data_IF_794419728500
#
_entry.id   IF_794419728500
#
_cell.length_a   1.000
_cell.length_b   1.000
_cell.length_c   1.000
_cell.angle_alpha   90.00
_cell.angle_beta   90.00
_cell.angle_gamma   90.00
#
_symmetry.space_group_name_H-M   'P 1'
#
loop_
_entity.id
_entity.type
_entity.pdbx_description
1 polymer ?
#
# COMPACT_ATOMS: atom_id res chain seq x y z
N UNK A 1 5.25 -10.93 22.78
CA UNK A 1 4.57 -9.81 21.85
C UNK A 1 3.40 -9.87 21.69
N UNK A 2 2.56 -8.52 21.91
CA UNK A 2 1.17 -8.37 22.00
C UNK A 2 1.11 -7.25 20.69
N UNK A 3 -0.14 -7.58 20.31
CA UNK A 3 -0.18 -6.03 19.07
C UNK A 3 -1.22 -5.15 20.29
N UNK A 4 -1.07 -3.67 20.00
CA UNK A 4 -1.79 -2.73 20.49
C UNK A 4 -1.78 -1.91 19.83
N UNK A 5 -3.31 -1.27 19.94
CA UNK A 5 -3.97 -0.34 19.01
C UNK A 5 -3.87 1.04 18.98
N UNK A 6 -3.42 2.45 18.57
CA UNK A 6 -3.11 3.51 19.07
C UNK A 6 -4.01 4.00 18.15
N UNK A 7 -5.08 5.29 18.76
CA UNK A 7 -5.79 5.96 17.87
C UNK A 7 -4.25 7.22 17.71
N UNK A 8 -4.37 8.02 16.61
CA UNK A 8 -3.88 8.59 16.01
C UNK A 8 -4.41 10.42 16.61
N UNK A 9 -5.98 10.13 16.88
CA UNK A 9 -6.49 11.39 17.27
C UNK A 9 -6.19 11.45 18.68
N UNK A 10 -5.22 11.89 19.20
CA UNK A 10 -4.95 11.82 20.48
C UNK A 10 -4.06 11.61 21.48
N UNK A 11 -3.11 12.27 22.47
CA UNK A 11 -2.48 11.79 23.46
C UNK A 11 -1.42 11.26 23.43
N UNK A 12 -1.02 10.53 22.06
CA UNK A 12 0.55 9.93 21.91
C UNK A 12 0.71 11.10 20.88
N UNK A 13 1.92 12.08 20.57
CA UNK A 13 2.48 13.02 19.73
C UNK A 13 2.85 11.88 18.31
N UNK A 14 2.46 12.29 17.33
CA UNK A 14 2.61 11.31 15.77
C UNK A 14 4.26 11.37 16.08
N UNK A 15 5.08 12.14 16.31
CA UNK A 15 6.62 12.09 16.42
C UNK A 15 7.09 10.86 17.50
N UNK A 16 6.19 10.86 18.68
CA UNK A 16 6.33 10.00 19.39
C UNK A 16 6.34 8.34 18.74
N UNK A 17 5.34 7.87 18.14
CA UNK A 17 5.14 6.61 17.13
C UNK A 17 5.68 7.05 16.37
N UNK A 18 6.17 7.68 15.34
CA UNK A 18 7.21 7.74 14.43
C UNK A 18 8.95 7.11 14.85
N UNK A 19 9.21 7.82 16.10
CA UNK A 19 10.16 7.89 16.53
C UNK A 19 10.27 6.23 17.02
N UNK A 20 9.56 5.22 18.08
CA UNK A 20 9.38 4.40 18.32
C UNK A 20 9.07 3.33 16.93
N UNK A 21 8.49 3.46 15.90
CA UNK A 21 8.57 2.54 14.95
C UNK A 21 9.75 3.02 14.02
N UNK A 22 10.71 3.86 13.98
CA UNK A 22 11.63 4.61 13.22
C UNK A 22 12.74 3.31 13.05
N UNK A 23 13.07 2.16 13.94
CA UNK A 23 13.65 1.60 13.97
C UNK A 23 13.77 0.49 12.93
N UNK A 24 12.34 -0.20 13.18
CA UNK A 24 11.41 -0.73 12.30
C UNK A 24 11.21 -0.40 10.74
N UNK A 25 10.85 0.61 10.84
CA UNK A 25 11.43 1.32 9.22
C UNK A 25 12.27 1.63 8.53
N UNK A 26 13.62 1.48 9.56
CA UNK A 26 14.82 1.42 8.64
C UNK A 26 15.23 0.10 8.31
N UNK A 27 15.12 -1.06 9.12
CA UNK A 27 15.49 -2.15 8.45
C UNK A 27 14.62 -3.37 8.04
N UNK A 28 13.16 -3.03 7.99
CA UNK A 28 12.28 -3.48 7.06
C UNK A 28 12.61 -3.39 5.84
N UNK A 29 12.92 -4.63 4.87
CA UNK A 29 13.45 -5.13 3.47
C UNK A 29 12.41 -4.89 2.13
N UNK A 30 11.24 -4.55 2.98
CA UNK A 30 9.93 -4.77 2.11
C UNK A 30 9.19 -2.74 2.42
N UNK A 31 9.69 -2.09 3.27
CA UNK A 31 9.27 -0.60 3.12
C UNK A 31 8.72 -0.20 1.82
N UNK A 32 7.44 -0.04 1.66
CA UNK A 32 6.77 0.91 1.00
C UNK A 32 6.70 2.68 1.98
N UNK A 33 6.30 3.76 1.13
CA UNK A 33 6.39 4.94 1.56
C UNK A 33 4.46 4.90 2.39
N UNK A 34 3.63 4.13 1.80
CA UNK A 34 2.73 3.46 2.72
C UNK A 34 2.88 3.31 4.36
N UNK A 35 4.15 3.06 4.23
CA UNK A 35 4.47 2.69 6.25
C UNK A 35 5.12 4.23 6.16
N UNK A 36 5.49 5.33 5.70
CA UNK A 36 5.81 6.42 6.06
C UNK A 36 5.09 7.07 6.66
N UNK A 37 4.59 7.55 7.89
CA UNK A 37 3.86 8.02 9.10
C UNK A 37 3.49 9.30 8.48
N UNK A 38 3.95 10.47 8.22
CA UNK A 38 4.11 12.06 7.13
C UNK A 38 3.26 11.29 5.94
N UNK A 39 3.80 10.31 5.27
CA UNK A 39 3.05 9.80 3.98
C UNK A 39 1.76 9.27 4.55
N UNK A 40 1.21 8.72 5.05
CA UNK A 40 -0.13 8.30 5.32
C UNK A 40 -1.05 9.54 6.49
N UNK A 41 -0.56 10.54 6.87
CA UNK A 41 -0.94 11.87 7.32
C UNK A 41 -1.08 12.56 6.22
N UNK A 42 -0.43 12.73 5.88
CA UNK A 42 -0.72 13.94 3.96
C UNK A 42 -2.14 13.71 3.87
N UNK A 43 -2.76 12.58 3.74
CA UNK A 43 -3.83 12.52 3.19
C UNK A 43 -3.63 12.05 1.80
N UNK A 44 -2.46 12.05 1.07
CA UNK A 44 -2.43 11.70 -0.23
C UNK A 44 -3.08 10.53 -0.79
N UNK A 45 -3.37 9.73 -0.58
CA UNK A 45 -4.09 8.76 -1.40
C UNK A 45 -5.40 9.30 -0.75
N UNK A 46 -6.77 9.21 0.03
CA UNK A 46 -7.80 9.84 0.24
C UNK A 46 -7.37 10.35 1.59
N UNK A 47 -8.50 11.98 1.68
CA UNK A 47 -8.24 12.46 3.00
C UNK A 47 -9.14 11.51 4.15
N UNK A 48 -8.69 10.70 4.84
CA UNK A 48 -9.39 10.41 6.69
C UNK A 48 -8.99 11.16 7.72
N UNK A 49 -9.51 11.88 8.44
CA UNK A 49 -8.99 12.18 9.57
C UNK A 49 -8.09 11.20 10.79
N UNK A 50 -9.23 9.98 10.70
CA UNK A 50 -8.84 8.72 11.54
C UNK A 50 -7.92 7.78 10.95
N UNK A 51 -6.96 7.67 11.96
CA UNK A 51 -6.17 6.90 11.49
C UNK A 51 -5.63 5.94 13.28
N UNK A 52 -5.68 4.24 12.56
CA UNK A 52 -5.26 3.69 13.79
C UNK A 52 -3.54 3.12 13.17
N UNK A 53 -2.79 3.42 14.62
CA UNK A 53 -2.03 2.72 14.16
C UNK A 53 -1.63 1.20 15.18
N UNK A 54 -0.87 -0.08 14.57
CA UNK A 54 -1.51 -1.38 15.10
C UNK A 54 -0.09 -1.34 15.33
N UNK A 55 0.59 -1.95 16.79
CA UNK A 55 2.41 -2.10 17.28
C UNK A 55 2.26 -3.45 17.58
N UNK A 56 3.38 -4.20 17.27
CA UNK A 56 3.62 -5.26 17.96
C UNK A 56 4.73 -5.18 18.87
N UNK A 57 4.92 -5.54 20.51
CA UNK A 57 5.54 -4.65 20.97
C UNK A 57 6.46 -6.11 22.18
N UNK A 58 7.56 -5.98 22.25
CA UNK A 58 8.37 -6.18 22.88
C UNK A 58 9.33 -5.90 24.22
N UNK A 59 8.56 -5.42 24.73
CA UNK A 59 8.64 -4.09 25.89
C UNK A 59 8.81 -2.74 25.07
N UNK A 60 10.40 -1.88 25.12
CA UNK A 60 10.47 -0.63 24.14
C UNK A 60 10.84 -1.44 23.04
N UNK A 61 11.06 -2.48 22.22
CA UNK A 61 11.40 -2.35 21.17
C UNK A 61 9.84 -3.10 20.25
N UNK A 62 9.77 -2.41 18.76
CA UNK A 62 8.61 -2.49 18.09
C UNK A 62 9.14 -3.51 16.78
N UNK A 63 8.57 -4.78 17.04
CA UNK A 63 8.89 -6.22 16.10
C UNK A 63 7.80 -5.64 14.82
N UNK A 64 6.80 -5.12 15.10
CA UNK A 64 5.61 -4.76 13.85
C UNK A 64 4.70 -3.91 13.78
N UNK A 65 4.72 -3.64 12.89
CA UNK A 65 4.05 -2.20 12.79
C UNK A 65 2.66 -2.19 11.69
N UNK A 66 1.39 -1.95 11.49
CA UNK A 66 0.59 -2.01 10.39
C UNK A 66 -0.50 -0.84 10.76
N UNK A 67 -1.16 0.56 9.90
CA UNK A 67 -1.82 1.16 9.81
C UNK A 67 -3.46 0.85 8.93
N UNK A 68 -4.12 1.53 9.75
CA UNK A 68 -5.66 1.01 9.19
C UNK A 68 -6.12 2.25 9.64
N UNK A 69 -6.76 2.74 7.93
CA UNK A 69 -7.48 4.36 8.08
C UNK A 69 -8.77 3.77 8.58
N UNK A 70 -9.48 4.77 9.18
CA UNK A 70 -10.96 4.70 9.75
C UNK A 70 -11.15 5.57 8.87
N UNK A 71 -13.00 5.18 8.04
CA UNK A 71 -13.47 6.03 7.67
C UNK A 71 -14.99 5.56 7.51
N UNK A 72 -15.93 6.65 7.22
CA UNK A 72 -17.42 6.37 7.17
C UNK A 72 -17.13 5.60 5.68
N UNK A 73 -18.01 4.34 5.54
CA UNK A 73 -18.16 3.38 3.92
C UNK A 73 -19.67 3.45 4.30
N UNK A 74 -20.26 2.93 3.01
CA UNK A 74 -21.10 1.88 2.67
C UNK A 74 -20.87 0.45 2.06
N UNK A 75 -21.68 -0.08 2.92
CA UNK A 75 -21.70 -1.43 2.34
C UNK A 75 -23.34 -1.72 1.51
N UNK A 76 -22.94 -2.14 -0.22
CA UNK A 76 -23.66 -2.18 -0.95
C UNK A 76 -23.95 -3.57 -1.12
N UNK A 77 -25.60 -4.24 -0.94
CA UNK A 77 -26.16 -5.25 -0.68
C UNK A 77 -26.84 -5.51 -1.96
N UNK A 78 -26.35 -6.44 -3.21
CA UNK A 78 -26.70 -6.91 -4.45
C UNK A 78 -26.99 -8.05 -4.94
N UNK A 79 -27.87 -8.15 -5.51
CA UNK A 79 -28.18 -9.25 -6.21
C UNK A 79 -28.22 -9.25 -7.49
N UNK A 80 -27.39 -9.72 -8.35
CA UNK A 80 -27.05 -9.87 -9.89
C UNK A 80 -26.09 -8.13 -9.95
N UNK A 81 -26.94 -7.11 -11.18
CA UNK A 81 -26.52 -5.91 -11.30
C UNK A 81 -27.49 -5.15 -10.43
N UNK A 82 -28.25 -5.35 -9.41
CA UNK A 82 -29.16 -4.59 -9.04
C UNK A 82 -28.62 -4.85 -7.33
N UNK A 83 -28.95 -3.38 -6.90
CA UNK A 83 -28.11 -2.83 -5.77
C UNK A 83 -29.67 -3.03 -4.82
N UNK A 84 -29.70 -3.59 -3.93
CA UNK A 84 -30.88 -3.96 -3.37
C UNK A 84 -31.19 -3.16 -1.83
N UNK A 85 -29.96 -2.45 -1.15
CA UNK A 85 -29.73 -2.08 -0.35
C UNK A 85 -28.55 -1.51 0.15
N UNK A 86 -28.15 -0.56 0.75
CA UNK A 86 -26.96 0.03 1.19
C UNK A 86 -26.84 -0.03 2.62
N UNK A 87 -26.01 -0.42 3.01
CA UNK A 87 -25.78 -0.04 4.68
C UNK A 87 -24.79 0.32 5.62
N UNK A 88 -25.57 1.73 5.96
CA UNK A 88 -23.83 2.38 6.53
C UNK A 88 -22.99 1.83 7.73
N UNK A 89 -21.83 1.75 7.46
CA UNK A 89 -20.48 0.86 8.04
C UNK A 89 -19.19 1.40 8.38
N UNK A 90 -18.87 1.19 9.46
CA UNK A 90 -17.36 2.31 9.36
C UNK A 90 -16.06 1.19 8.92
N UNK A 91 -14.86 1.72 8.07
CA UNK A 91 -14.33 0.86 7.59
C UNK A 91 -13.24 0.85 7.74
N UNK A 92 -12.35 0.15 8.39
CA UNK A 92 -11.02 0.24 8.76
C UNK A 92 -9.76 -0.57 7.48
N UNK A 93 -9.25 0.21 7.08
CA UNK A 93 -8.79 0.08 5.32
C UNK A 93 -7.56 -0.06 6.18
N UNK A 94 -6.54 -1.44 5.55
CA UNK A 94 -4.96 -1.49 5.71
C UNK A 94 -4.53 -1.91 3.99
N UNK A 95 -4.07 -0.75 3.68
CA UNK A 95 -3.75 -0.32 2.15
C UNK A 95 -1.98 -0.83 2.05
N UNK A 96 -1.46 -1.64 2.90
CA UNK A 96 -0.28 -2.30 2.91
C UNK A 96 0.06 -3.16 3.95
N UNK A 97 0.36 -4.23 3.41
CA UNK A 97 0.87 -5.46 4.16
C UNK A 97 1.83 -4.88 5.81
N UNK A 98 1.42 -5.36 6.87
CA UNK A 98 2.37 -5.47 7.98
C UNK A 98 3.54 -5.25 7.87
N UNK A 99 4.52 -4.36 8.30
CA UNK A 99 5.85 -4.44 8.77
C UNK A 99 6.43 -5.61 9.86
N UNK A 100 6.92 -5.87 9.75
CA UNK A 100 7.91 -6.88 11.03
C UNK A 100 8.99 -7.15 10.65
N UNK A 101 10.07 -6.72 12.04
CA UNK A 101 11.55 -7.23 12.01
C UNK A 101 11.91 -7.91 11.15
N UNK A 102 13.04 -7.62 10.92
CA UNK A 102 13.91 -8.63 10.04
C UNK A 102 14.50 -9.83 11.03
N UNK A 103 14.64 -9.51 12.42
CA UNK A 103 14.44 -10.58 13.58
C UNK A 103 13.71 -12.14 13.58
N UNK A 104 12.50 -11.44 13.16
CA UNK A 104 11.51 -12.44 13.04
C UNK A 104 11.47 -13.34 11.96
N UNK A 105 11.16 -14.36 12.19
CA UNK A 105 10.94 -15.95 11.38
C UNK A 105 10.27 -15.85 11.03
N UNK A 106 10.08 -16.39 9.29
CA UNK A 106 8.74 -16.68 8.43
C UNK A 106 7.51 -17.07 9.50
N UNK A 107 7.50 -17.90 10.48
CA UNK A 107 6.49 -18.55 11.18
C UNK A 107 6.02 -17.70 12.13
N UNK A 108 6.72 -17.01 12.36
CA UNK A 108 6.50 -15.87 13.62
C UNK A 108 5.87 -14.81 13.27
N UNK A 109 6.26 -14.15 11.70
CA UNK A 109 5.66 -13.33 11.19
C UNK A 109 4.32 -13.43 10.76
N UNK A 110 3.88 -15.01 10.43
CA UNK A 110 2.79 -15.53 10.25
C UNK A 110 1.79 -15.65 11.88
N UNK A 111 1.78 -16.05 12.57
CA UNK A 111 1.54 -15.97 14.13
C UNK A 111 1.16 -14.76 14.38
N UNK A 112 2.38 -13.75 14.17
CA UNK A 112 1.40 -12.20 14.45
C UNK A 112 0.64 -11.85 13.24
N UNK A 113 0.69 -12.18 12.14
CA UNK A 113 -0.10 -11.61 11.26
C UNK A 113 -1.70 -11.91 11.75
N UNK A 114 -1.92 -13.62 12.40
CA UNK A 114 -2.87 -13.73 12.78
C UNK A 114 -3.48 -13.35 13.59
N UNK A 115 -2.35 -13.21 14.81
CA UNK A 115 -2.85 -12.01 16.02
C UNK A 115 -2.86 -10.73 15.84
N UNK A 116 -2.74 -10.43 14.34
CA UNK A 116 -3.13 -8.79 14.29
C UNK A 116 -4.56 -8.99 13.82
N UNK A 117 -5.00 -9.83 12.85
CA UNK A 117 -6.34 -9.52 12.40
C UNK A 117 -7.02 -10.16 13.47
N UNK A 118 -6.99 -10.81 14.30
CA UNK A 118 -7.57 -11.21 15.73
C UNK A 118 -7.89 -9.89 16.44
N UNK A 119 -6.85 -9.47 16.88
CA UNK A 119 -6.81 -8.52 17.55
C UNK A 119 -7.62 -6.81 17.00
N UNK A 120 -7.84 -6.93 15.62
CA UNK A 120 -8.44 -5.58 14.80
C UNK A 120 -10.04 -5.69 15.10
N UNK A 121 -10.19 -7.86 14.32
CA UNK A 121 -11.34 -8.47 14.63
C UNK A 121 -12.21 -7.22 15.81
N UNK A 122 -11.19 -7.64 16.81
CA UNK A 122 -11.91 -7.76 18.69
C UNK A 122 -11.88 -5.88 18.50
N UNK A 123 -10.93 -5.13 18.31
CA UNK A 123 -11.03 -4.05 18.77
C UNK A 123 -12.25 -2.72 17.62
N UNK A 124 -11.90 -3.22 16.38
CA UNK A 124 -13.40 -2.51 16.02
C UNK A 124 -14.40 -2.33 16.54
N UNK A 125 -15.31 -1.14 16.40
CA UNK A 125 -16.35 -1.22 16.60
C UNK A 125 -17.29 -1.85 16.15
N UNK A 126 -18.60 -2.64 16.46
CA UNK A 126 -19.45 -3.42 15.93
C UNK A 126 -20.16 -2.54 15.05
N UNK A 127 -20.30 -3.36 13.71
CA UNK A 127 -21.08 -2.68 12.56
C UNK A 127 -19.84 -2.58 11.55
N UNK A 128 -18.47 -2.94 11.89
CA UNK A 128 -17.33 -2.48 10.98
C UNK A 128 -17.21 -3.40 10.29
N UNK A 129 -16.56 -2.78 8.91
CA UNK A 129 -15.59 -3.86 7.94
C UNK A 129 -14.01 -3.36 8.05
N UNK A 130 -13.33 -5.08 8.24
CA UNK A 130 -11.95 -4.83 7.42
C UNK A 130 -11.82 -4.91 6.15
N UNK A 131 -11.00 -3.92 5.57
CA UNK A 131 -10.84 -3.72 4.34
C UNK A 131 -9.17 -3.94 4.21
N UNK A 132 -9.09 -5.11 3.13
CA UNK A 132 -7.39 -5.31 3.03
C UNK A 132 -7.15 -5.01 1.55
N UNK A 133 -6.55 -4.13 0.88
CA UNK A 133 -6.28 -2.93 -0.07
C UNK A 133 -5.07 -3.57 -0.19
N UNK A 134 -4.41 -3.46 -1.69
CA UNK A 134 -3.31 -3.32 -2.44
C UNK A 134 -2.35 -4.25 -1.53
N UNK A 135 -2.60 -5.23 -0.73
CA UNK A 135 -2.06 -6.32 -0.25
C UNK A 135 -1.25 -7.07 -1.25
N UNK A 136 0.05 -7.49 -0.72
CA UNK A 136 0.96 -8.16 -0.96
C UNK A 136 0.19 -9.91 -0.96
N UNK A 137 0.31 -10.67 -2.20
CA UNK A 137 -0.33 -12.18 -2.40
C UNK A 137 0.38 -13.07 -1.29
N UNK A 138 1.74 -13.00 -1.18
CA UNK A 138 2.34 -13.68 -0.46
C UNK A 138 2.87 -12.95 0.72
N UNK A 139 1.83 -11.56 1.55
CA UNK A 139 2.44 -11.38 2.96
C UNK A 139 1.55 -12.49 3.69
N UNK A 140 2.16 -12.62 4.92
CA UNK A 140 1.84 -13.63 6.10
C UNK A 140 -0.17 -13.25 6.31
N UNK A 141 -0.48 -11.89 6.43
CA UNK A 141 -1.88 -11.27 6.56
C UNK A 141 -2.41 -11.90 5.29
N UNK A 142 -2.17 -11.60 4.20
CA UNK A 142 -3.36 -12.26 2.61
C UNK A 142 -3.62 -13.82 3.07
N UNK A 143 -2.89 -13.97 3.27
CA UNK A 143 -2.32 -15.65 3.57
C UNK A 143 -3.08 -16.28 4.48
N UNK A 144 -3.02 -15.67 5.64
CA UNK A 144 -4.18 -15.76 6.32
C UNK A 144 -5.51 -15.59 6.58
N UNK A 145 -5.79 -14.08 5.84
CA UNK A 145 -7.44 -14.17 5.42
C UNK A 145 -7.79 -15.13 4.27
N UNK A 146 -7.05 -15.78 3.95
CA UNK A 146 -7.08 -16.53 2.54
C UNK A 146 -7.37 -18.05 2.94
N UNK A 147 -6.89 -17.82 4.31
CA UNK A 147 -7.15 -19.38 5.16
C UNK A 147 -5.80 -20.23 4.77
N UNK A 148 -5.05 -19.92 4.44
CA UNK A 148 -3.81 -20.90 4.31
C UNK A 148 -3.13 -21.13 4.94
N UNK A 149 -2.83 -20.53 6.29
CA UNK A 149 -2.16 -20.82 7.50
C UNK A 149 -3.26 -21.18 8.20
N UNK A 150 -4.33 -20.63 8.70
CA UNK A 150 -5.32 -21.19 9.94
C UNK A 150 -6.18 -21.28 9.20
N UNK A 151 -6.75 -22.59 8.87
CA UNK A 151 -8.42 -22.51 8.21
C UNK A 151 -9.36 -22.57 9.26
N UNK A 152 -9.04 -22.98 10.50
CA UNK A 152 -10.05 -22.96 11.51
C UNK A 152 -10.11 -21.44 12.18
N UNK A 153 -9.55 -20.79 11.85
CA UNK A 153 -9.33 -19.22 12.22
C UNK A 153 -10.49 -18.16 11.51
N UNK A 154 -10.35 -18.58 10.33
CA UNK A 154 -11.00 -17.89 9.51
C UNK A 154 -12.65 -17.94 9.80
N UNK A 155 -13.64 -18.91 10.94
CA UNK A 155 -14.38 -19.05 10.98
C UNK A 155 -14.94 -17.50 12.18
N UNK A 156 -14.00 -16.97 12.03
CA UNK A 156 -14.83 -15.77 13.00
C UNK A 156 -14.74 -13.96 11.95
N UNK A 157 -14.57 -14.78 10.90
CA UNK A 157 -15.17 -13.73 9.72
C UNK A 157 -15.29 -13.99 8.63
N UNK A 158 -16.09 -13.22 7.67
CA UNK A 158 -16.22 -13.66 6.39
C UNK A 158 -15.37 -12.60 5.78
N UNK A 159 -14.98 -13.27 4.64
CA UNK A 159 -13.45 -13.09 4.08
C UNK A 159 -14.25 -12.46 2.65
N UNK A 160 -14.33 -11.78 1.80
CA UNK A 160 -15.01 -11.71 0.98
C UNK A 160 -13.38 -10.69 -0.21
N UNK A 161 -13.17 -11.62 -1.16
CA UNK A 161 -12.27 -11.05 -1.84
C UNK A 161 -13.40 -9.89 -3.07
N UNK A 162 -12.62 -8.65 -2.84
CA UNK A 162 -13.08 -6.99 -3.73
C UNK A 162 -12.02 -7.23 -4.83
N UNK A 163 -12.85 -7.36 -6.16
CA UNK A 163 -11.57 -6.93 -7.25
C UNK A 163 -10.69 -7.85 -7.92
N UNK A 164 -10.46 -7.41 -9.20
CA UNK A 164 -8.66 -8.53 -9.67
C UNK A 164 -7.90 -8.59 -9.14
N UNK A 165 -6.88 -9.71 -9.16
CA UNK A 165 -5.26 -9.50 -8.97
C UNK A 165 -4.81 -8.54 -9.83
N UNK A 166 -3.94 -7.30 -9.13
CA UNK A 166 -2.59 -6.71 -10.08
C UNK A 166 -1.70 -7.56 -10.37
N UNK A 167 -1.34 -7.73 -11.26
CA UNK A 167 0.70 -8.09 -11.10
C UNK A 167 1.12 -6.82 -11.30
N UNK A 168 2.02 -6.39 -10.24
CA UNK A 168 3.17 -5.57 -9.84
C UNK A 168 4.12 -6.16 -10.61
N UNK A 169 4.86 -5.43 -11.52
CA UNK A 169 6.03 -5.68 -12.07
C UNK A 169 7.59 -4.65 -11.28
N UNK A 170 8.29 -5.37 -10.86
CA UNK A 170 9.43 -4.99 -9.81
C UNK A 170 10.47 -4.48 -11.12
N UNK A 171 11.77 -3.78 -11.30
CA UNK A 171 12.61 -3.70 -12.16
C UNK A 171 13.62 -3.56 -11.56
N UNK A 172 14.54 -4.25 -11.00
CA UNK A 172 16.05 -4.37 -10.65
C UNK A 172 17.18 -3.17 -11.70
N UNK A 173 16.61 -1.96 -10.75
CA UNK A 173 17.59 -1.22 -11.86
C UNK A 173 19.59 -1.09 -11.80
N UNK A 174 20.03 -1.61 -13.13
CA UNK A 174 21.42 -1.56 -13.21
C UNK A 174 21.85 -0.04 -12.74
N UNK A 175 23.08 0.23 -12.37
CA UNK A 175 23.98 1.54 -12.56
C UNK A 175 23.86 1.93 -13.78
N UNK A 176 23.69 1.68 -15.41
CA UNK A 176 23.62 2.25 -16.42
C UNK A 176 22.31 1.75 -17.31
N UNK A 177 22.28 2.15 -18.57
CA UNK A 177 21.34 1.71 -19.10
C UNK A 177 21.28 0.70 -20.20
N UNK A 178 22.72 0.53 -20.41
CA UNK A 178 23.51 -0.60 -21.42
C UNK A 178 23.19 -1.93 -20.81
N UNK A 179 23.59 -1.14 -19.14
CA UNK A 179 23.70 -2.97 -18.14
C UNK A 179 21.56 -3.26 -17.91
N UNK A 180 21.13 -2.22 -18.18
CA UNK A 180 19.62 -2.70 -18.32
C UNK A 180 19.23 -2.77 -19.27
N UNK A 181 19.90 -2.57 -20.29
CA UNK A 181 18.99 -3.43 -21.96
C UNK A 181 19.39 -4.98 -22.32
N UNK A 182 21.17 -5.27 -21.43
CA UNK A 182 21.80 -6.57 -21.63
C UNK A 182 20.36 -7.26 -21.08
N UNK A 183 19.75 -7.42 -19.98
CA UNK A 183 18.84 -8.17 -18.80
C UNK A 183 17.58 -8.18 -19.75
N UNK A 184 17.33 -7.57 -21.17
CA UNK A 184 16.17 -7.89 -21.96
C UNK A 184 16.43 -8.43 -22.33
N UNK A 185 15.37 -9.54 -23.77
CA UNK A 185 15.67 -10.39 -24.85
C UNK A 185 16.47 -9.75 -25.76
N UNK A 186 16.77 -9.67 -27.17
CA UNK A 186 17.45 -9.44 -27.85
C UNK A 186 16.31 -8.61 -28.88
N UNK A 187 15.49 -9.14 -28.70
CA UNK A 187 14.00 -8.55 -29.61
C UNK A 187 13.57 -7.10 -28.96
N UNK A 188 13.55 -7.22 -27.31
CA UNK A 188 13.07 -5.99 -26.49
C UNK A 188 14.24 -5.30 -26.76
N UNK A 189 15.64 -5.18 -26.39
CA UNK A 189 16.47 -4.42 -27.09
C UNK A 189 16.52 -3.97 -27.98
N UNK A 190 16.32 -4.52 -29.27
CA UNK A 190 15.82 -4.08 -30.75
C UNK A 190 14.89 -3.11 -30.62
N UNK A 191 13.85 -2.97 -29.82
CA UNK A 191 12.19 -2.53 -30.03
C UNK A 191 12.60 -1.08 -29.26
N UNK A 192 13.14 -1.25 -28.03
CA UNK A 192 13.81 -0.05 -27.01
C UNK A 192 14.64 0.70 -27.99
N UNK A 193 15.96 0.01 -28.41
CA UNK A 193 16.97 1.53 -29.11
C UNK A 193 15.99 1.63 -30.66
N UNK A 194 15.40 1.21 -31.10
CA UNK A 194 14.01 1.72 -32.06
C UNK A 194 13.30 2.76 -31.33
N UNK A 195 12.59 2.20 -30.81
CA UNK A 195 11.90 3.40 -30.00
C UNK A 195 12.48 4.82 -29.61
N UNK A 196 13.44 4.59 -29.10
CA UNK A 196 14.57 5.77 -28.43
C UNK A 196 14.68 6.49 -29.65
N UNK A 197 15.19 5.83 -30.75
CA UNK A 197 16.05 6.62 -32.13
C UNK A 197 14.67 7.11 -32.69
N UNK A 198 13.22 6.68 -32.85
CA UNK A 198 11.94 7.37 -33.22
C UNK A 198 11.42 8.68 -32.50
N UNK A 199 12.13 8.45 -30.96
CA UNK A 199 11.66 9.15 -30.12
C UNK A 199 12.37 10.41 -30.52
N UNK A 200 13.70 10.48 -29.93
CA UNK A 200 14.86 11.57 -30.45
C UNK A 200 14.88 12.38 -32.20
N UNK A 201 14.11 11.36 -33.16
CA UNK A 201 13.95 12.30 -34.37
C UNK A 201 12.72 12.80 -34.08
N UNK A 202 11.84 12.63 -33.32
CA UNK A 202 10.52 13.11 -33.51
C UNK A 202 10.87 14.50 -32.78
N UNK A 203 11.30 13.97 -31.76
CA UNK A 203 11.60 16.11 -30.86
C UNK A 203 12.80 16.57 -31.19
N UNK A 204 13.44 16.09 -32.49
CA UNK A 204 14.83 16.87 -33.08
C UNK A 204 16.01 16.90 -31.68
N UNK A 205 16.02 15.86 -31.33
CA UNK A 205 17.02 15.83 -29.92
C UNK A 205 16.64 17.17 -29.03
N UNK A 206 15.61 17.97 -29.16
CA UNK A 206 15.47 18.74 -28.55
C UNK A 206 14.49 18.63 -27.25
N UNK A 207 14.93 17.77 -25.99
CA UNK A 207 14.54 16.99 -24.69
C UNK A 207 14.93 17.57 -23.59
N UNK A 208 13.98 17.08 -21.94
CA UNK A 208 15.23 17.81 -21.24
C UNK A 208 14.30 16.89 -20.23
N UNK A 209 14.87 16.47 -19.29
CA UNK A 209 14.84 15.29 -18.03
C UNK A 209 14.56 16.72 -16.68
N UNK A 210 13.53 16.64 -16.40
CA UNK A 210 13.74 17.61 -15.09
C UNK A 210 12.92 16.78 -13.80
N UNK A 211 13.84 16.92 -12.59
CA UNK A 211 13.12 16.39 -11.46
C UNK A 211 12.35 17.19 -11.28
N UNK A 212 10.97 17.50 -10.73
CA UNK A 212 10.27 18.29 -9.70
C UNK A 212 10.64 17.73 -8.32
N UNK A 213 10.89 18.62 -7.22
CA UNK A 213 11.44 18.35 -5.86
C UNK A 213 10.87 19.44 -4.98
N UNK A 214 10.47 20.76 -5.60
CA UNK A 214 10.20 21.61 -4.31
C UNK A 214 8.41 21.82 -4.89
N UNK A 215 7.90 22.23 -3.85
CA UNK A 215 6.26 22.34 -3.49
C UNK A 215 5.78 23.10 -4.69
N UNK A 216 6.77 24.43 -5.00
CA UNK A 216 6.03 25.65 -5.79
C UNK A 216 6.32 25.08 -6.99
N UNK A 217 6.85 24.03 -7.37
CA UNK A 217 7.01 23.44 -8.99
C UNK A 217 6.13 22.37 -9.02
N UNK A 218 5.18 22.37 -8.19
CA UNK A 218 4.04 21.21 -8.27
C UNK A 218 2.88 21.29 -9.37
N UNK A 219 2.43 22.68 -9.59
CA UNK A 219 1.58 23.57 -10.47
C UNK A 219 2.06 22.89 -12.09
N UNK A 220 3.51 23.64 -12.01
CA UNK A 220 3.75 23.32 -13.54
C UNK A 220 3.92 21.70 -14.16
N UNK A 221 4.49 21.02 -12.91
CA UNK A 221 4.74 19.40 -13.30
C UNK A 221 2.96 19.58 -13.84
N UNK A 222 1.57 19.36 -12.64
CA UNK A 222 0.52 18.90 -13.13
C UNK A 222 0.10 19.40 -14.54
N UNK A 223 0.40 20.48 -14.96
CA UNK A 223 -0.17 20.81 -16.13
C UNK A 223 0.55 20.40 -17.06
N UNK A 224 2.00 20.16 -17.39
CA UNK A 224 2.25 19.08 -17.92
C UNK A 224 1.91 17.60 -18.18
N UNK A 225 1.98 17.04 -17.37
CA UNK A 225 1.19 16.01 -16.74
C UNK A 225 0.44 15.42 -17.51
N UNK A 226 -0.64 16.06 -16.87
CA UNK A 226 -2.50 16.07 -17.44
C UNK A 226 -2.17 16.28 -19.08
N UNK A 227 -1.97 17.13 -19.92
CA UNK A 227 -1.77 17.09 -21.42
C UNK A 227 -1.05 15.67 -21.61
N UNK A 228 -0.76 15.07 -21.28
CA UNK A 228 0.37 13.83 -21.60
C UNK A 228 -1.33 12.81 -20.92
N UNK A 229 -1.66 12.35 -19.86
CA UNK A 229 -2.48 11.52 -19.31
C UNK A 229 -3.90 12.03 -19.85
N UNK A 230 -4.41 12.97 -20.16
CA UNK A 230 -5.35 13.03 -21.65
C UNK A 230 -5.15 12.17 -23.03
N UNK A 231 -4.20 12.09 -22.86
CA UNK A 231 -3.88 11.28 -24.32
C UNK A 231 -3.77 9.60 -24.40
N UNK A 232 -3.50 9.09 -22.84
CA UNK A 232 -3.23 8.09 -22.66
C UNK A 232 -4.40 7.30 -21.77
N UNK A 233 -4.72 6.07 -21.31
CA UNK A 233 -5.45 5.32 -20.94
C UNK A 233 -5.96 5.59 -19.53
N UNK A 234 -4.84 6.24 -18.68
CA UNK A 234 -4.62 7.07 -17.86
C UNK A 234 -5.76 8.11 -17.46
N UNK A 235 -6.18 8.68 -18.80
CA UNK A 235 -7.36 10.27 -18.71
C UNK A 235 -8.95 9.69 -18.04
N UNK A 236 -9.01 8.24 -18.31
CA UNK A 236 -10.16 7.29 -17.58
C UNK A 236 -9.89 6.63 -16.07
N UNK A 237 -8.58 6.58 -15.78
CA UNK A 237 -8.64 6.56 -14.60
C UNK A 237 -8.08 7.25 -13.44
N UNK A 238 -9.26 7.77 -13.10
CA UNK A 238 -8.89 9.05 -11.76
C UNK A 238 -7.66 8.31 -10.70
N UNK A 239 -6.52 8.38 -10.63
CA UNK A 239 -5.38 8.03 -9.84
C UNK A 239 -5.89 7.19 -8.87
N UNK A 240 -5.60 5.98 -9.14
CA UNK A 240 -5.84 4.96 -7.83
C UNK A 240 -4.30 4.67 -7.32
#
# INVERSE_FOLDING_TARGET
MRWEIHDIEGDESIEGLAERASGLTAAAGSRSIHHELKFVQSGALEPSPRMKVCLLTDGPIVAGLAFFRDEPAELAFRIGPVTVGRVAVRRFALNVSPLFSGELTPAQCEAHAAALADTVCRGVPRGSVVMLRSLELSSPITRYVAGEIRPQATRGFWAVRHGRRHKHYRIALPGSFDDYLQRMTRSNRRDVRKTLRRFDAAVKGRWQVRCYTAADEVPSFYDQAAAVAQKSWQSTELGL
#
